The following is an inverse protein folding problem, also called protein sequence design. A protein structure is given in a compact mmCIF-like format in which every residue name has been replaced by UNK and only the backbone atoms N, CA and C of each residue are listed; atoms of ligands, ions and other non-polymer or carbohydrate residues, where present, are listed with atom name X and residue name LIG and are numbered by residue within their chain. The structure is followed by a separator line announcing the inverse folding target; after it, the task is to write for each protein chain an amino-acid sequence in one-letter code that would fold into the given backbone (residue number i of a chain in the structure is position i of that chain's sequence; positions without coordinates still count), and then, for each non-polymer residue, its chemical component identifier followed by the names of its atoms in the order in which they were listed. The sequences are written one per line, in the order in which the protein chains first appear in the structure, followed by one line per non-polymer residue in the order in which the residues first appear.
data_IF_624498985944
#
_entry.id   IF_624498985944
#
_cell.length_a   1.000
_cell.length_b   1.000
_cell.length_c   1.000
_cell.angle_alpha   90.00
_cell.angle_beta   90.00
_cell.angle_gamma   90.00
#
_symmetry.space_group_name_H-M   'P 1'
#
loop_
_entity.id
_entity.type
_entity.pdbx_description
1 polymer ?
#
# COMPACT_ATOMS: atom_id res chain seq x y z
N UNK A 1 -26.88 -0.57 -20.72
CA UNK A 1 -25.19 -0.37 -20.27
C UNK A 1 -24.91 0.41 -19.04
N UNK A 2 -23.53 0.24 -18.33
CA UNK A 2 -23.00 0.98 -17.79
C UNK A 2 -21.75 2.35 -18.20
N UNK A 3 -21.56 3.24 -18.11
CA UNK A 3 -20.47 4.21 -18.66
C UNK A 3 -19.31 3.86 -19.09
N UNK A 4 -18.90 2.56 -18.53
CA UNK A 4 -17.43 2.10 -18.67
C UNK A 4 -17.71 0.49 -19.26
N UNK A 5 -16.82 -0.09 -20.07
CA UNK A 5 -16.87 -1.30 -20.51
C UNK A 5 -15.61 -2.11 -19.09
N UNK A 6 -16.52 -3.03 -18.68
CA UNK A 6 -15.92 -3.94 -17.88
C UNK A 6 -16.29 -5.42 -18.02
N UNK A 7 -16.41 -5.51 -19.86
CA UNK A 7 -16.67 -6.91 -20.03
C UNK A 7 -15.25 -7.28 -21.07
N UNK A 8 -15.07 -6.50 -22.09
CA UNK A 8 -14.02 -6.31 -22.62
C UNK A 8 -12.72 -6.38 -22.57
N UNK A 9 -12.11 -7.38 -23.14
CA UNK A 9 -10.68 -8.08 -22.62
C UNK A 9 -9.89 -7.72 -24.14
N UNK A 10 -9.33 -6.92 -23.48
CA UNK A 10 -8.10 -6.69 -25.24
C UNK A 10 -6.70 -8.12 -24.71
N UNK A 11 -6.74 -8.51 -26.00
CA UNK A 11 -5.33 -9.24 -25.95
C UNK A 11 -4.38 -8.54 -25.08
N UNK A 12 -3.93 -9.24 -24.76
CA UNK A 12 -2.24 -8.96 -23.91
C UNK A 12 -1.20 -9.73 -24.20
N UNK A 13 -1.29 -10.77 -25.06
CA UNK A 13 -0.15 -11.36 -25.52
C UNK A 13 0.74 -10.97 -26.65
N UNK A 14 1.95 -10.77 -26.59
CA UNK A 14 2.78 -10.17 -27.23
C UNK A 14 2.77 -8.25 -26.77
N UNK A 15 2.50 -7.86 -25.88
CA UNK A 15 2.24 -6.33 -25.22
C UNK A 15 3.38 -6.13 -24.31
N UNK A 16 3.99 -7.26 -24.37
CA UNK A 16 5.68 -6.93 -22.76
C UNK A 16 4.59 -6.86 -21.70
N UNK A 17 3.68 -6.98 -21.33
CA UNK A 17 3.00 -7.13 -20.15
C UNK A 17 3.22 -8.28 -19.05
N UNK A 18 3.93 -7.63 -17.60
CA UNK A 18 4.54 -8.41 -16.68
C UNK A 18 3.81 -10.00 -16.55
N UNK A 19 2.19 -9.54 -15.91
CA UNK A 19 1.35 -10.82 -16.19
C UNK A 19 1.34 -11.70 -17.07
N UNK A 20 1.09 -11.60 -18.37
CA UNK A 20 1.14 -12.24 -19.69
C UNK A 20 2.17 -12.78 -19.81
N UNK A 21 3.60 -12.91 -20.00
CA UNK A 21 4.93 -12.99 -19.98
C UNK A 21 5.06 -14.67 -20.14
N UNK A 22 4.35 -15.40 -19.32
CA UNK A 22 4.44 -16.84 -19.37
C UNK A 22 3.30 -17.23 -20.16
N UNK A 23 2.31 -16.90 -20.70
CA UNK A 23 1.66 -17.47 -21.56
C UNK A 23 1.92 -16.81 -22.65
N UNK A 24 2.55 -16.09 -23.39
CA UNK A 24 3.16 -16.54 -24.52
C UNK A 24 4.25 -17.92 -24.75
N UNK A 25 4.44 -18.26 -23.94
CA UNK A 25 5.05 -19.66 -24.17
C UNK A 25 3.94 -20.86 -23.94
N UNK A 26 2.73 -20.59 -23.16
CA UNK A 26 1.84 -21.31 -22.77
C UNK A 26 0.49 -20.80 -22.87
N UNK A 27 -0.22 -20.54 -23.93
CA UNK A 27 -1.37 -19.95 -23.91
C UNK A 27 -2.93 -20.35 -23.71
N UNK A 28 -2.08 -21.57 -23.15
CA UNK A 28 -4.13 -22.15 -22.18
C UNK A 28 -3.45 -21.85 -20.20
N UNK A 29 -2.66 -21.18 -19.97
CA UNK A 29 -2.46 -20.44 -18.48
C UNK A 29 -2.98 -19.39 -18.54
N UNK A 30 -3.71 -19.56 -17.36
CA UNK A 30 -4.57 -18.62 -16.47
C UNK A 30 -4.25 -17.66 -15.82
N UNK A 31 -4.13 -16.42 -15.70
CA UNK A 31 -3.22 -15.45 -15.17
C UNK A 31 -3.64 -14.82 -14.68
N UNK A 32 -3.60 -15.16 -12.86
CA UNK A 32 -4.19 -15.16 -11.84
C UNK A 32 -3.69 -14.37 -10.72
N UNK A 33 -2.25 -13.92 -11.20
CA UNK A 33 -1.09 -13.70 -10.08
C UNK A 33 -0.69 -12.09 -9.51
N UNK A 34 -0.48 -11.27 -10.90
CA UNK A 34 -0.15 -10.01 -10.66
C UNK A 34 -1.86 -9.40 -10.85
N UNK A 35 -1.65 -8.72 -9.81
CA UNK A 35 -3.23 -7.53 -9.72
C UNK A 35 -2.90 -6.62 -10.20
N UNK A 36 -3.04 -6.33 -11.49
CA UNK A 36 -3.16 -5.66 -13.01
C UNK A 36 -4.99 -6.42 -13.34
N UNK A 37 -5.93 -5.25 -13.30
CA UNK A 37 -7.00 -5.88 -14.19
C UNK A 37 -6.82 -6.20 -15.72
N UNK A 38 -7.91 -7.12 -16.36
CA UNK A 38 -7.38 -7.36 -17.86
C UNK A 38 -8.74 -6.48 -18.22
N UNK A 39 -9.31 -5.37 -18.03
CA UNK A 39 -9.77 -4.15 -18.74
C UNK A 39 -8.83 -3.08 -18.75
N UNK A 40 -9.47 -2.13 -20.07
CA UNK A 40 -8.63 -1.09 -20.25
C UNK A 40 -9.18 0.02 -19.75
N UNK A 41 -7.67 1.16 -19.20
CA UNK A 41 -8.72 2.33 -17.88
C UNK A 41 -10.10 2.73 -18.40
N UNK A 42 -10.63 3.51 -17.68
CA UNK A 42 -11.36 4.44 -18.14
C UNK A 42 -10.89 5.41 -18.81
N UNK A 43 -12.13 5.59 -20.00
CA UNK A 43 -11.54 6.73 -21.06
C UNK A 43 -11.04 7.97 -20.87
N UNK A 44 -11.35 8.65 -19.41
CA UNK A 44 -10.79 9.77 -19.50
C UNK A 44 -9.30 9.58 -18.79
N UNK A 45 -8.80 8.34 -17.93
CA UNK A 45 -7.64 8.81 -17.73
C UNK A 45 -6.79 8.27 -19.04
N UNK A 46 -7.30 7.09 -20.11
CA UNK A 46 -6.54 7.49 -21.08
C UNK A 46 -6.64 8.41 -21.96
N UNK A 47 -7.52 9.68 -22.00
CA UNK A 47 -7.56 10.39 -23.14
C UNK A 47 -6.40 11.71 -22.39
N UNK A 48 -6.32 11.80 -20.99
CA UNK A 48 -5.54 12.68 -19.94
C UNK A 48 -3.93 12.17 -20.70
N UNK A 49 -3.70 10.84 -20.61
CA UNK A 49 -2.85 10.13 -21.08
C UNK A 49 -2.04 10.95 -22.20
N UNK A 50 -2.70 10.25 -23.31
CA UNK A 50 -2.94 11.18 -24.80
C UNK A 50 -2.39 12.55 -24.83
N UNK A 51 -3.63 13.34 -24.13
CA UNK A 51 -3.35 14.73 -24.53
C UNK A 51 -1.83 15.26 -23.57
N UNK A 52 -1.75 14.71 -22.33
CA UNK A 52 -0.14 15.29 -21.97
C UNK A 52 0.63 14.80 -22.71
N UNK A 53 0.99 13.71 -23.92
CA UNK A 53 1.93 13.69 -24.73
C UNK A 53 1.69 13.88 -25.73
N UNK A 54 0.71 14.26 -26.13
CA UNK A 54 0.68 15.46 -27.58
C UNK A 54 1.00 16.88 -27.10
N UNK A 55 0.87 17.17 -25.99
CA UNK A 55 1.06 18.76 -25.22
C UNK A 55 1.87 19.53 -25.01
N UNK A 56 3.10 18.25 -23.90
CA UNK A 56 3.66 18.86 -23.28
C UNK A 56 5.26 17.77 -23.51
N UNK A 57 5.92 18.62 -23.07
CA UNK A 57 7.78 17.92 -22.69
C UNK A 57 7.74 17.16 -21.46
N UNK A 58 8.13 15.64 -21.80
CA UNK A 58 9.00 14.98 -20.73
C UNK A 58 9.90 15.47 -19.85
N UNK A 59 9.40 16.90 -19.49
CA UNK A 59 10.90 17.02 -18.20
C UNK A 59 10.21 17.18 -16.67
N UNK A 60 11.18 17.83 -16.08
CA UNK A 60 10.98 17.64 -14.40
C UNK A 60 9.82 18.57 -14.02
N UNK A 61 8.63 18.26 -13.58
CA UNK A 61 7.35 18.27 -12.98
C UNK A 61 7.77 18.77 -11.77
N UNK A 62 6.78 19.85 -11.42
CA UNK A 62 5.84 19.93 -9.69
C UNK A 62 4.93 19.24 -9.31
N UNK A 63 4.65 18.91 -8.30
CA UNK A 63 3.24 18.50 -8.26
C UNK A 63 2.20 19.94 -7.69
N UNK A 64 1.19 19.88 -8.80
CA UNK A 64 0.19 21.26 -8.42
C UNK A 64 -0.74 20.59 -7.03
N UNK A 65 -1.44 22.12 -6.99
CA UNK A 65 -2.10 21.66 -5.69
C UNK A 65 -3.68 20.94 -6.48
N UNK A 66 -3.95 20.76 -7.32
CA UNK A 66 -5.07 20.10 -7.78
C UNK A 66 -4.54 18.89 -7.50
N UNK A 67 -3.38 18.09 -7.69
CA UNK A 67 -3.40 16.61 -7.22
C UNK A 67 -3.52 16.21 -5.91
N UNK A 68 -2.51 17.07 -4.94
CA UNK A 68 -3.07 17.24 -3.77
C UNK A 68 -4.77 17.22 -3.14
N UNK A 69 -5.20 17.97 -3.76
CA UNK A 69 -6.82 17.93 -3.58
C UNK A 69 -7.40 16.80 -3.83
N UNK A 70 -6.88 16.61 -5.17
CA UNK A 70 -7.53 15.16 -5.37
C UNK A 70 -7.68 14.23 -4.39
N UNK A 71 -6.48 13.73 -3.92
CA UNK A 71 -6.08 12.92 -2.66
C UNK A 71 -6.73 13.44 -1.56
N UNK A 72 -6.95 14.78 -1.21
CA UNK A 72 -7.69 14.90 -0.13
C UNK A 72 -9.31 14.70 0.30
N UNK A 73 -9.13 15.21 -0.97
CA UNK A 73 -11.56 14.90 -1.41
C UNK A 73 -11.20 12.91 -1.24
N UNK A 74 -10.38 12.52 -2.10
CA UNK A 74 -10.79 10.97 -2.34
C UNK A 74 -10.40 10.54 -0.55
N UNK A 75 -9.34 10.50 -0.06
CA UNK A 75 -9.53 10.21 1.20
C UNK A 75 -10.57 10.31 1.83
N UNK A 76 -10.87 11.50 2.08
CA UNK A 76 -11.94 12.10 2.45
C UNK A 76 -13.78 11.86 2.06
N UNK A 77 -13.78 11.53 1.15
CA UNK A 77 -15.22 11.43 0.38
C UNK A 77 -15.09 9.67 0.39
N UNK A 78 -13.93 8.65 0.43
CA UNK A 78 -14.16 7.58 0.09
C UNK A 78 -13.98 6.74 1.07
N UNK A 79 -13.08 7.54 2.28
CA UNK A 79 -12.68 6.57 3.54
C UNK A 79 -13.51 7.30 4.59
N UNK A 80 -13.77 8.26 4.75
CA UNK A 80 -13.60 9.57 6.10
C UNK A 80 -12.76 9.99 6.47
N UNK A 81 -11.43 9.94 6.36
CA UNK A 81 -10.06 10.07 6.20
C UNK A 81 -9.85 11.47 5.86
N UNK A 82 -9.82 12.50 6.99
CA UNK A 82 -9.48 14.09 7.01
C UNK A 82 -7.31 14.24 6.99
N UNK A 83 -7.32 14.58 5.90
CA UNK A 83 -5.73 14.97 5.91
C UNK A 83 -5.59 16.43 5.38
N UNK A 84 -4.72 17.05 5.28
CA UNK A 84 -4.04 18.42 4.75
C UNK A 84 -2.91 17.95 3.73
N UNK A 85 -3.02 19.25 2.73
CA UNK A 85 -1.22 18.79 1.58
C UNK A 85 -0.19 18.75 2.48
N UNK A 86 0.28 19.02 3.56
CA UNK A 86 1.45 19.10 3.84
C UNK A 86 1.93 17.49 4.85
N UNK A 87 0.67 16.93 4.87
CA UNK A 87 1.04 15.75 5.19
C UNK A 87 1.22 14.46 4.00
N UNK A 88 0.93 14.78 2.72
CA UNK A 88 1.12 14.13 1.67
C UNK A 88 2.46 14.23 1.20
N UNK A 89 3.31 13.28 0.73
CA UNK A 89 4.40 12.74 -0.11
C UNK A 89 4.51 11.73 -0.98
N UNK A 90 4.37 12.56 -2.08
CA UNK A 90 4.44 11.51 -3.05
C UNK A 90 5.50 10.54 -3.85
N UNK A 91 5.43 9.53 -4.44
CA UNK A 91 6.23 8.29 -4.11
C UNK A 91 6.25 7.66 -5.34
N UNK A 92 7.12 7.06 -6.28
CA UNK A 92 7.56 6.10 -7.01
C UNK A 92 7.07 4.86 -7.18
N UNK A 93 6.08 4.51 -5.76
CA UNK A 93 5.96 3.13 -5.71
C UNK A 93 5.51 2.81 -4.07
N UNK A 94 4.59 2.01 -3.65
CA UNK A 94 4.66 1.68 -2.19
C UNK A 94 5.85 0.83 -1.66
N UNK A 95 6.48 -0.02 -2.63
CA UNK A 95 7.69 -0.60 -2.67
C UNK A 95 8.48 -0.14 -2.00
N UNK A 96 8.66 0.49 -2.82
CA UNK A 96 10.18 1.94 -2.31
C UNK A 96 9.79 2.96 -1.22
N UNK A 97 8.46 3.22 -1.14
CA UNK A 97 8.51 4.16 0.16
C UNK A 97 8.84 3.24 1.14
N UNK A 98 8.57 1.83 1.56
CA UNK A 98 8.47 0.57 2.99
C UNK A 98 10.14 0.92 3.14
N UNK A 99 11.13 0.73 1.75
CA UNK A 99 12.25 1.14 2.05
C UNK A 99 13.15 1.95 2.40
N UNK A 100 12.12 3.29 1.70
CA UNK A 100 12.81 4.82 2.67
C UNK A 100 12.04 4.59 3.96
N UNK A 101 11.23 3.99 4.44
CA UNK A 101 10.79 4.14 5.78
C UNK A 101 11.89 3.11 6.35
N UNK A 102 11.87 1.99 6.09
CA UNK A 102 13.15 1.46 6.67
C UNK A 102 14.56 1.63 7.43
N UNK A 103 14.75 2.63 6.34
CA UNK A 103 16.59 3.34 6.50
C UNK A 103 16.54 4.78 7.23
N UNK A 104 14.86 5.08 6.82
CA UNK A 104 14.69 6.69 7.91
C UNK A 104 14.44 6.25 9.62
N UNK A 105 13.74 4.72 10.03
CA UNK A 105 13.51 4.27 11.24
C UNK A 105 14.28 3.25 11.80
N UNK A 106 15.35 2.76 11.08
CA UNK A 106 15.98 1.62 11.54
C UNK A 106 17.23 1.30 11.05
N UNK A 107 18.24 0.87 12.33
CA UNK A 107 19.18 0.70 11.55
C UNK A 107 19.45 -0.58 11.16
N UNK A 108 20.95 -1.25 10.81
CA UNK A 108 20.81 -2.36 10.12
C UNK A 108 21.75 -3.13 10.94
N UNK A 109 20.53 -4.21 11.18
CA UNK A 109 20.60 -5.69 12.22
C UNK A 109 19.24 -5.19 13.05
N UNK A 110 18.33 -4.07 12.95
CA UNK A 110 17.17 -3.90 13.65
C UNK A 110 15.98 -4.72 13.10
N UNK A 111 14.92 -5.33 14.07
CA UNK A 111 14.39 -6.22 13.79
C UNK A 111 12.58 -5.05 13.07
N UNK A 112 12.44 -5.96 11.88
CA UNK A 112 11.37 -5.65 11.33
C UNK A 112 10.26 -6.67 10.72
N UNK A 113 9.23 -6.62 11.37
CA UNK A 113 8.13 -7.26 11.98
C UNK A 113 6.76 -7.23 10.46
N UNK A 114 6.66 -8.43 9.81
CA UNK A 114 5.36 -8.69 9.10
C UNK A 114 4.64 -9.53 9.36
N UNK A 115 3.52 -9.95 8.86
CA UNK A 115 2.31 -10.94 8.79
C UNK A 115 2.77 -11.83 7.70
N UNK A 116 2.92 -13.06 8.28
CA UNK A 116 3.20 -13.74 6.91
C UNK A 116 1.73 -14.98 6.79
N UNK A 117 1.23 -15.68 6.37
CA UNK A 117 1.84 -15.05 4.29
C UNK A 117 1.50 -13.60 4.10
N UNK A 118 2.59 -12.63 3.05
CA UNK A 118 2.05 -11.58 2.81
C UNK A 118 2.60 -11.19 1.18
N UNK A 119 2.54 -10.04 0.60
CA UNK A 119 3.04 -9.68 -0.51
C UNK A 119 4.74 -9.67 -0.26
N UNK A 120 5.16 -10.25 -1.30
CA UNK A 120 6.48 -11.18 -0.52
C UNK A 120 7.66 -10.04 -1.02
N UNK A 121 7.12 -9.01 -1.67
CA UNK A 121 8.12 -7.73 -1.76
C UNK A 121 8.46 -7.39 -0.06
N UNK A 122 7.84 -7.29 0.64
CA UNK A 122 8.02 -6.99 2.01
C UNK A 122 8.90 -7.26 2.87
N UNK A 123 9.16 -8.37 2.56
CA UNK A 123 10.02 -9.46 3.38
C UNK A 123 11.42 -9.31 2.49
N UNK A 124 11.52 -9.01 1.47
CA UNK A 124 12.81 -8.73 0.17
C UNK A 124 13.72 -7.89 0.56
N UNK A 125 12.23 -6.77 0.59
CA UNK A 125 12.60 -5.04 1.19
C UNK A 125 13.60 -5.09 2.20
N UNK A 126 12.94 -5.52 3.43
CA UNK A 126 13.64 -5.79 4.45
C UNK A 126 15.10 -6.48 4.79
N UNK A 127 15.34 -7.46 3.75
CA UNK A 127 16.08 -8.77 3.94
C UNK A 127 17.27 -7.51 2.69
N UNK A 128 17.31 -6.45 1.95
CA UNK A 128 17.87 -6.00 0.88
C UNK A 128 18.07 -4.71 1.81
N UNK A 129 17.55 -4.20 2.96
CA UNK A 129 17.84 -3.15 3.69
C UNK A 129 18.75 -3.76 4.98
N UNK A 130 19.69 -4.84 5.07
CA UNK A 130 20.13 -5.32 5.81
C UNK A 130 19.62 -5.22 7.31
N UNK A 131 17.90 -5.90 7.61
CA UNK A 131 17.53 -5.44 8.68
C UNK A 131 16.94 -6.83 8.80
N UNK A 132 16.90 -7.15 10.48
CA UNK A 132 16.32 -9.02 10.86
C UNK A 132 14.70 -8.71 10.54
N UNK A 133 14.58 -9.59 9.56
CA UNK A 133 12.84 -9.82 9.66
C UNK A 133 12.50 -10.84 10.44
N UNK A 134 11.12 -10.74 11.00
CA UNK A 134 10.58 -11.42 12.18
C UNK A 134 9.30 -11.50 11.20
N UNK A 135 8.44 -12.16 10.99
CA UNK A 135 7.59 -13.16 10.85
C UNK A 135 6.77 -13.49 11.63
N UNK A 136 5.49 -12.96 12.21
CA UNK A 136 4.22 -13.18 12.86
C UNK A 136 3.38 -13.97 11.76
N UNK A 137 3.35 -15.59 12.35
CA UNK A 137 2.43 -16.33 11.22
C UNK A 137 0.61 -16.06 11.73
N UNK A 138 0.23 -15.28 10.48
CA UNK A 138 -1.20 -15.44 10.45
C UNK A 138 -2.27 -17.01 10.62
N UNK A 139 -3.09 -16.85 11.63
CA UNK A 139 -3.46 -18.45 11.95
C UNK A 139 -4.44 -18.23 10.40
N UNK A 140 -4.97 -19.53 10.09
CA UNK A 140 -6.40 -19.79 9.77
C UNK A 140 -7.42 -20.16 10.48
N UNK A 141 -8.68 -19.98 10.29
CA UNK A 141 -9.81 -20.01 11.48
C UNK A 141 -10.85 -19.99 10.43
N UNK A 142 -11.54 -20.97 10.34
CA UNK A 142 -13.17 -20.95 10.07
C UNK A 142 -12.42 -20.50 7.73
N UNK A 143 -11.51 -20.99 7.77
CA UNK A 143 -11.25 -20.36 6.59
C UNK A 143 -11.10 -18.73 5.93
N UNK A 144 -10.26 -18.26 7.23
CA UNK A 144 -10.08 -16.59 7.11
C UNK A 144 -8.64 -16.63 8.07
N UNK A 145 -7.81 -15.73 7.49
CA UNK A 145 -7.05 -15.87 8.69
C UNK A 145 -6.96 -14.32 9.15
N UNK A 146 -6.16 -14.68 10.35
CA UNK A 146 -6.41 -14.22 11.96
C UNK A 146 -5.14 -13.72 12.65
N UNK A 147 -4.99 -12.80 13.10
CA UNK A 147 -3.91 -12.45 13.86
C UNK A 147 -3.98 -13.04 15.08
N UNK A 148 -3.14 -13.90 15.65
CA UNK A 148 -2.79 -14.38 17.12
C UNK A 148 -2.14 -12.86 17.61
N UNK A 149 -2.66 -12.16 18.36
CA UNK A 149 -2.30 -10.72 19.24
C UNK A 149 -1.38 -10.90 20.13
N UNK A 150 -1.63 -12.06 21.14
CA UNK A 150 -0.95 -12.76 21.83
C UNK A 150 0.80 -12.51 21.68
N UNK A 151 0.60 -13.73 20.48
CA UNK A 151 1.79 -14.09 19.77
C UNK A 151 2.52 -12.76 19.15
N UNK A 152 1.80 -12.06 18.50
CA UNK A 152 2.51 -10.83 17.90
C UNK A 152 2.82 -9.82 18.79
N UNK A 153 2.24 -10.01 20.07
CA UNK A 153 3.34 -8.82 21.10
C UNK A 153 4.22 -9.61 21.83
N UNK A 154 3.92 -10.95 21.56
CA UNK A 154 5.49 -11.53 22.13
C UNK A 154 6.47 -11.65 21.10
N UNK A 155 6.53 -11.19 19.46
CA UNK A 155 7.25 -11.24 18.99
C UNK A 155 8.04 -10.04 18.84
N UNK A 156 7.16 -9.02 18.73
CA UNK A 156 7.31 -7.74 19.07
C UNK A 156 8.50 -7.67 20.06
N UNK A 157 8.06 -7.79 21.49
CA UNK A 157 8.99 -7.66 22.36
C UNK A 157 10.32 -8.49 22.52
N UNK A 158 10.32 -10.17 22.46
CA UNK A 158 11.29 -10.99 21.52
C UNK A 158 12.36 -10.41 21.04
N UNK A 159 12.24 -10.06 19.81
CA UNK A 159 12.75 -9.18 18.73
C UNK A 159 13.22 -8.11 18.95
N UNK A 160 12.84 -7.34 19.89
CA UNK A 160 12.81 -5.83 19.86
C UNK A 160 12.50 -5.12 18.71
N UNK A 161 11.13 -4.70 17.77
CA UNK A 161 10.99 -4.80 16.48
C UNK A 161 10.71 -3.54 16.81
N UNK A 162 11.10 -2.54 15.89
CA UNK A 162 11.42 -1.10 15.46
C UNK A 162 10.42 -0.62 14.54
N UNK A 163 10.23 -1.31 13.78
CA UNK A 163 9.16 -1.36 12.20
C UNK A 163 8.15 -2.35 11.97
N UNK A 164 7.10 -2.12 12.01
CA UNK A 164 6.14 -3.09 11.62
C UNK A 164 5.57 -2.62 10.04
N UNK A 165 5.77 -3.46 9.21
CA UNK A 165 5.23 -3.32 7.93
C UNK A 165 3.39 -4.20 7.86
N UNK A 166 2.56 -3.54 8.17
CA UNK A 166 1.40 -3.90 7.84
C UNK A 166 0.46 -3.70 6.57
N UNK A 167 -0.58 -5.21 6.49
CA UNK A 167 -1.14 -4.85 4.86
C UNK A 167 -2.63 -4.71 5.40
N UNK A 168 -3.75 -3.86 4.42
CA UNK A 168 -4.79 -3.72 4.57
C UNK A 168 -5.21 -2.92 3.76
N UNK A 169 -6.35 -3.66 2.71
CA UNK A 169 -6.79 -5.19 2.96
C UNK A 169 -5.67 -5.99 2.70
N UNK A 170 -5.91 -6.66 3.08
CA UNK A 170 -4.30 -7.87 3.29
C UNK A 170 -4.00 -8.79 2.08
N UNK A 171 -2.92 -8.92 1.08
CA UNK A 171 -2.78 -9.69 0.27
C UNK A 171 -1.55 -10.50 0.50
N UNK A 172 -1.71 -11.89 0.22
CA UNK A 172 -2.73 -12.57 -0.64
C UNK A 172 -4.22 -13.18 -0.10
N UNK A 173 -4.48 -12.89 1.49
CA UNK A 173 -5.04 -13.70 2.11
C UNK A 173 -6.94 -12.61 1.63
N UNK A 174 -6.90 -11.77 1.25
CA UNK A 174 -8.10 -11.20 0.76
C UNK A 174 -9.04 -10.69 2.29
N UNK A 175 -8.29 -10.40 3.36
CA UNK A 175 -8.90 -9.88 4.41
C UNK A 175 -9.01 -8.37 4.75
N UNK A 176 -10.29 -7.87 4.56
CA UNK A 176 -10.10 -6.37 5.11
C UNK A 176 -10.21 -6.97 6.89
N UNK A 177 -9.77 -5.85 7.48
CA UNK A 177 -9.70 -6.27 9.02
C UNK A 177 -10.42 -4.77 9.67
N UNK A 178 -10.97 -5.56 10.48
CA UNK A 178 -12.08 -4.64 11.34
C UNK A 178 -11.55 -3.80 12.43
N UNK A 179 -11.99 -2.55 12.76
CA UNK A 179 -11.72 -1.44 13.35
C UNK A 179 -11.29 -1.97 14.52
N UNK A 180 -11.81 -3.16 15.49
CA UNK A 180 -11.49 -3.78 16.25
C UNK A 180 -9.97 -4.07 16.28
N UNK A 181 -9.76 -4.67 15.22
CA UNK A 181 -8.33 -5.43 15.28
C UNK A 181 -6.99 -4.46 14.70
N UNK A 182 -7.17 -3.22 14.11
CA UNK A 182 -6.50 -2.44 14.10
C UNK A 182 -6.31 -1.22 14.73
N UNK A 183 -7.47 -1.19 16.44
CA UNK A 183 -7.11 -1.04 17.44
C UNK A 183 -6.23 -1.56 18.68
N UNK A 184 -6.49 -2.71 18.40
CA UNK A 184 -5.57 -3.87 19.10
C UNK A 184 -3.70 -3.86 18.21
N UNK A 185 -3.72 -3.55 17.26
CA UNK A 185 -2.24 -3.49 16.66
C UNK A 185 -1.73 -2.30 16.93
N UNK A 186 -2.93 -0.91 16.86
CA UNK A 186 -2.12 0.44 17.18
C UNK A 186 -1.96 0.56 18.35
N UNK A 187 -2.69 -0.52 19.31
CA UNK A 187 -2.03 -0.32 21.26
C UNK A 187 -0.62 -1.12 21.44
N UNK A 188 -0.64 -2.17 20.51
CA UNK A 188 0.75 -2.80 20.99
C UNK A 188 1.64 -2.30 20.61
N UNK A 189 1.72 -1.39 19.19
CA UNK A 189 2.32 -0.66 18.51
C UNK A 189 2.97 0.57 19.45
N UNK A 190 2.01 1.42 19.91
CA UNK A 190 1.64 2.39 20.61
C UNK A 190 2.52 1.99 22.19
N UNK A 191 2.46 0.85 22.34
CA UNK A 191 3.26 0.33 23.89
C UNK A 191 4.16 0.44 23.88
N UNK A 192 4.96 -0.24 22.80
CA UNK A 192 6.20 -0.62 22.67
C UNK A 192 6.68 0.68 21.38
N UNK A 193 6.74 1.76 21.18
CA UNK A 193 7.23 2.42 20.31
C UNK A 193 7.41 1.70 19.14
N UNK A 194 6.83 1.29 18.74
CA UNK A 194 6.64 0.57 17.08
C UNK A 194 6.38 1.48 16.25
N UNK A 195 7.08 1.74 15.55
CA UNK A 195 6.53 2.76 14.34
C UNK A 195 5.80 1.19 13.00
N UNK A 196 4.59 1.98 12.61
CA UNK A 196 3.99 1.03 11.71
C UNK A 196 3.65 1.83 10.13
N UNK A 197 3.88 0.99 9.10
CA UNK A 197 3.49 1.21 7.74
C UNK A 197 2.43 0.46 7.48
N UNK A 198 1.08 1.04 7.04
CA UNK A 198 -0.03 0.28 7.11
C UNK A 198 0.06 0.85 5.14
N UNK A 199 0.30 -0.75 4.44
CA UNK A 199 0.28 -0.51 3.03
C UNK A 199 -1.44 -0.75 2.65
N UNK A 200 -2.15 -0.10 2.31
CA UNK A 200 -3.50 0.57 2.00
C UNK A 200 -3.74 0.66 0.86
N UNK A 201 -2.54 0.07 0.31
CA UNK A 201 -2.90 0.02 -1.52
C UNK A 201 -4.24 -0.35 -2.39
N UNK A 202 -5.16 -1.08 -1.41
CA UNK A 202 -6.14 -1.63 -1.96
C UNK A 202 -6.94 -1.30 -1.36
N UNK A 203 -6.64 -0.04 -0.40
CA UNK A 203 -8.54 0.67 0.11
C UNK A 203 -9.48 0.75 -0.42
N UNK A 204 -9.84 0.57 -1.89
CA UNK A 204 -10.41 0.69 -2.46
C UNK A 204 -11.35 -0.52 -3.04
N UNK A 205 -10.38 -1.87 -2.86
CA UNK A 205 -10.97 -2.74 -3.39
C UNK A 205 -11.80 -3.49 -2.07
N UNK A 206 -12.31 -3.41 -1.08
CA UNK A 206 -13.41 -3.81 -0.47
C UNK A 206 -14.30 -3.84 -0.84
N UNK A 207 -14.76 -5.29 -1.11
CA UNK A 207 -15.67 -5.99 -1.57
C UNK A 207 -17.06 -6.61 -0.83
N UNK A 208 -17.79 -6.94 -1.42
CA UNK A 208 -18.42 -7.76 -1.08
C UNK A 208 -19.34 -7.23 0.34
N UNK A 209 -19.74 -5.94 0.54
CA UNK A 209 -20.39 -5.11 1.82
C UNK A 209 -19.49 -4.88 2.58
N UNK A 210 -18.03 -5.00 2.68
CA UNK A 210 -17.11 -5.33 3.62
C UNK A 210 -16.35 -3.53 3.55
N UNK A 211 -16.12 -2.76 4.38
CA UNK A 211 -15.57 -1.36 4.75
C UNK A 211 -14.04 -1.75 5.41
N UNK A 212 -13.22 -1.32 4.02
CA UNK A 212 -11.67 -0.47 4.71
C UNK A 212 -12.14 0.67 6.00
N UNK A 213 -10.90 0.68 7.31
CA UNK A 213 -10.90 1.75 7.48
C UNK A 213 -9.17 1.50 7.53
N UNK A 214 -8.80 3.26 7.28
CA UNK A 214 -7.52 3.53 6.88
C UNK A 214 -7.62 3.70 8.68
N UNK A 215 -6.16 3.17 8.64
CA UNK A 215 -5.42 2.91 9.96
C UNK A 215 -5.35 3.97 11.09
N UNK A 216 -5.20 5.58 10.94
CA UNK A 216 -5.05 6.59 11.44
C UNK A 216 -6.14 7.40 11.77
N UNK A 217 -8.04 6.25 11.02
CA UNK A 217 -8.87 7.61 11.24
C UNK A 217 -9.40 6.20 12.65
N UNK A 218 -9.02 5.37 12.80
CA UNK A 218 -9.15 4.14 14.44
C UNK A 218 -9.04 5.09 15.42
N UNK A 219 -7.92 5.70 15.36
CA UNK A 219 -7.59 6.22 16.88
C UNK A 219 -6.64 7.52 16.42
N UNK A 220 -7.01 8.64 17.52
CA UNK A 220 -6.36 9.74 16.88
C UNK A 220 -4.81 9.81 17.30
N UNK A 221 -4.34 8.67 18.16
CA UNK A 221 -3.40 8.44 18.96
C UNK A 221 -2.13 7.75 17.98
N UNK A 222 -2.79 7.19 16.91
CA UNK A 222 -2.38 6.53 15.69
C UNK A 222 -1.55 6.96 15.26
N UNK A 223 -2.04 8.33 14.42
CA UNK A 223 -1.32 9.24 13.89
C UNK A 223 0.07 10.06 13.86
N UNK A 224 0.51 9.28 15.56
CA UNK A 224 1.54 9.94 16.11
C UNK A 224 2.65 9.15 14.99
N UNK A 225 2.76 7.46 15.12
CA UNK A 225 3.68 6.54 15.01
C UNK A 225 3.27 5.94 13.49
N UNK A 226 2.24 6.32 13.11
CA UNK A 226 1.55 5.38 11.57
C UNK A 226 2.04 5.88 10.35
N UNK A 227 2.77 5.01 9.58
CA UNK A 227 2.70 6.21 8.09
C UNK A 227 1.42 5.48 6.94
N UNK A 228 0.71 5.93 6.44
CA UNK A 228 -0.24 5.42 5.25
C UNK A 228 0.06 5.48 3.93
N UNK A 229 0.30 4.09 3.57
CA UNK A 229 0.46 4.29 1.81
C UNK A 229 -0.48 4.08 1.29
N UNK A 230 -0.72 4.96 0.43
CA UNK A 230 -1.75 4.48 -0.71
C UNK A 230 -1.52 4.39 -2.45
N UNK A 231 -2.15 4.11 -3.14
CA UNK A 231 -1.99 4.55 -4.61
C UNK A 231 -3.31 4.54 -5.44
N UNK A 232 -3.84 5.04 -6.29
CA UNK A 232 -4.53 5.17 -7.37
C UNK A 232 -4.33 4.10 -8.28
N UNK A 233 -3.04 3.17 -8.06
CA UNK A 233 -2.49 2.31 -9.56
C UNK A 233 -3.57 0.74 -9.85
N UNK A 234 -3.66 0.65 -8.23
CA UNK A 234 -4.78 -1.09 -8.31
C UNK A 234 -6.37 0.27 -8.68
N UNK A 235 -6.97 0.68 -7.58
CA UNK A 235 -7.81 1.32 -8.11
C UNK A 235 -8.32 1.38 -9.38
N UNK A 236 -7.58 2.31 -9.79
CA UNK A 236 -8.02 2.38 -11.57
C UNK A 236 -7.29 1.75 -12.87
N UNK A 237 -6.50 1.02 -12.38
CA UNK A 237 -5.49 -0.20 -13.04
C UNK A 237 -4.54 0.51 -14.10
N UNK A 238 -3.52 1.60 -13.29
CA UNK A 238 -2.19 2.15 -14.13
C UNK A 238 -1.35 1.96 -13.26
N UNK A 239 -1.40 0.84 -12.63
CA UNK A 239 0.02 0.56 -12.01
C UNK A 239 1.33 0.35 -13.03
N UNK A 240 1.27 1.04 -14.44
CA UNK A 240 2.37 1.02 -15.31
C UNK A 240 2.92 2.32 -14.78
N UNK A 241 1.88 3.41 -14.34
CA UNK A 241 2.26 4.64 -13.92
C UNK A 241 3.00 5.05 -13.14
N UNK A 242 3.15 3.73 -12.12
CA UNK A 242 3.87 4.31 -10.64
C UNK A 242 3.77 5.36 -10.09
N UNK A 243 2.13 5.48 -9.90
CA UNK A 243 2.18 6.95 -8.70
C UNK A 243 1.77 5.72 -7.22
N UNK A 244 1.96 6.37 -6.26
CA UNK A 244 1.53 6.40 -4.63
C UNK A 244 2.14 7.68 -3.95
N UNK A 245 1.54 7.19 -2.99
CA UNK A 245 1.61 8.65 -1.60
C UNK A 245 1.95 8.25 -0.62
N UNK A 246 2.15 8.87 0.56
CA UNK A 246 2.08 8.16 1.70
C UNK A 246 1.44 9.63 2.74
N UNK A 247 0.93 9.41 3.79
CA UNK A 247 0.45 10.38 4.41
C UNK A 247 1.39 10.08 5.89
N UNK A 248 1.46 11.36 6.89
CA UNK A 248 2.69 11.27 7.94
C UNK A 248 2.22 12.36 8.29
N UNK A 249 1.24 12.27 9.57
CA UNK A 249 0.66 13.14 10.15
C UNK A 249 1.63 13.63 11.27
N UNK A 250 2.63 13.28 11.93
CA UNK A 250 3.37 13.29 12.55
C UNK A 250 4.36 14.21 11.49
N UNK A 251 4.46 15.49 12.25
CA UNK A 251 5.70 16.20 11.18
C UNK A 251 7.09 16.04 11.49
N UNK A 252 7.16 14.96 12.57
CA UNK A 252 8.78 14.67 12.97
C UNK A 252 9.21 13.34 12.11
N UNK A 253 8.51 12.21 11.90
CA UNK A 253 8.41 10.92 11.10
C UNK A 253 8.07 11.53 9.83
N UNK A 254 7.57 12.63 9.40
CA UNK A 254 7.46 13.55 7.89
C UNK A 254 8.49 14.03 7.46
N UNK A 255 9.69 14.61 8.49
CA UNK A 255 11.08 15.65 8.02
C UNK A 255 12.09 13.94 8.03
N UNK A 256 11.78 13.01 9.03
CA UNK A 256 12.72 11.91 8.68
C UNK A 256 12.77 11.05 7.55
N UNK A 257 11.67 10.67 7.21
CA UNK A 257 11.08 10.20 5.51
C UNK A 257 11.83 11.06 4.23
N UNK A 258 11.21 12.53 4.47
CA UNK A 258 11.69 13.54 3.30
C UNK A 258 13.58 13.68 3.20
N UNK A 259 13.86 13.63 4.21
CA UNK A 259 16.00 13.34 4.45
C UNK A 259 15.99 11.68 3.61
N UNK A 260 15.58 10.80 3.94
CA UNK A 260 16.55 9.72 3.34
C UNK A 260 15.92 9.49 1.68
N UNK A 261 14.57 10.27 1.10
CA UNK A 261 14.54 10.66 -0.51
C UNK A 261 15.86 11.23 -0.94
N UNK A 262 16.12 11.95 -0.19
CA UNK A 262 17.37 12.79 -1.17
C UNK A 262 18.98 12.19 -1.24
#
# INVERSE_FOLDING_TARGET
MGKYDFITRPNRLKQFTYKWQSSENNPDLLQLWVADMDFLPVPEIKQAIIDYGQKHIFGYNYFKDSLYQAVIDWEKNEHGYEIKKGEISFIDGVVPAISVAIQAFTEKGDAVLINSPVYYPFARTIRLNDRKLVENSLQIKNGHFEIDFDQLEKDIVENQVKLYVFCSPHNPGGRVWSSDELQKIGEICLKYGVILISDEIHQDLALFGHKHYSFNTVDDSFKDFAIILASATKTFNIAGTKNSFAIIQNPEIGRASCRERV
#
